data_IF_820813233259
#
_entry.id   IF_820813233259
#
_cell.length_a   1.000
_cell.length_b   1.000
_cell.length_c   1.000
_cell.angle_alpha   90.00
_cell.angle_beta   90.00
_cell.angle_gamma   90.00
#
_symmetry.space_group_name_H-M   'P 1'
#
loop_
_entity.id
_entity.type
_entity.pdbx_description
1 polymer ?
#
# COMPACT_ATOMS: atom_id res chain seq x y z
N UNK A 1 8.03 -2.55 11.98
CA UNK A 1 7.79 -2.87 10.97
C UNK A 1 6.96 -4.26 10.89
N UNK A 2 7.31 -5.63 11.00
CA UNK A 2 6.72 -6.37 10.73
C UNK A 2 5.99 -6.81 11.85
N UNK A 3 5.59 -6.11 13.06
CA UNK A 3 4.07 -6.19 13.62
C UNK A 3 2.78 -5.45 12.92
N UNK A 4 3.16 -4.89 12.18
CA UNK A 4 2.21 -3.79 11.26
C UNK A 4 2.01 -3.99 9.71
N UNK A 5 3.02 -4.95 9.60
CA UNK A 5 2.92 -5.06 8.02
C UNK A 5 3.30 -6.93 7.79
N UNK A 6 2.44 -7.68 7.25
CA UNK A 6 2.61 -8.66 7.28
C UNK A 6 3.51 -9.21 5.28
N UNK A 7 4.85 -8.98 5.62
CA UNK A 7 5.65 -8.87 4.17
C UNK A 7 5.37 -10.09 3.22
N UNK A 8 4.85 -11.71 3.83
CA UNK A 8 4.86 -12.57 2.56
C UNK A 8 4.15 -12.25 1.45
N UNK A 9 4.17 -12.83 0.39
CA UNK A 9 3.76 -12.72 -1.12
C UNK A 9 2.09 -12.53 -0.96
N UNK A 10 1.19 -13.75 -0.15
CA UNK A 10 -0.15 -13.80 -0.47
C UNK A 10 -1.00 -12.65 0.47
N UNK A 11 0.19 -11.89 1.56
CA UNK A 11 -0.33 -11.04 2.76
C UNK A 11 -0.60 -9.77 2.24
N UNK A 12 0.47 -9.68 1.14
CA UNK A 12 0.70 -8.19 -0.02
C UNK A 12 -0.38 -8.10 -0.67
N UNK A 13 -0.32 -9.74 -1.70
CA UNK A 13 -1.95 -9.02 -2.21
C UNK A 13 -2.80 -9.26 -1.58
N UNK A 14 -3.25 -9.32 -0.64
CA UNK A 14 -4.34 -9.23 0.00
C UNK A 14 -4.50 -7.95 0.63
N UNK A 15 -3.61 -7.72 1.30
CA UNK A 15 -3.55 -6.72 2.18
C UNK A 15 -3.60 -4.79 1.25
N UNK A 16 -3.11 -4.98 -0.01
CA UNK A 16 -3.58 -4.00 -1.06
C UNK A 16 -4.40 -4.26 -1.59
N UNK A 17 -4.86 -5.73 -1.84
CA UNK A 17 -5.93 -5.96 -2.97
C UNK A 17 -5.83 -5.80 -4.45
N UNK A 18 -4.61 -6.79 -4.32
CA UNK A 18 -3.85 -6.70 -6.37
C UNK A 18 -4.74 -7.55 -7.07
N UNK A 19 -5.58 -8.18 -6.69
CA UNK A 19 -6.46 -9.23 -7.52
C UNK A 19 -7.01 -8.17 -8.32
N UNK A 20 -7.05 -7.07 -9.02
CA UNK A 20 -7.90 -6.50 -9.76
C UNK A 20 -7.32 -5.62 -11.21
N UNK A 21 -8.05 -5.20 -12.09
CA UNK A 21 -7.70 -4.67 -13.26
C UNK A 21 -6.96 -3.48 -12.86
N UNK A 22 -6.12 -3.12 -12.02
CA UNK A 22 -6.01 -1.76 -11.48
C UNK A 22 -4.34 -1.42 -12.44
N UNK A 23 -3.83 -2.16 -13.08
CA UNK A 23 -2.30 -1.64 -13.53
C UNK A 23 -2.13 -0.78 -14.76
N UNK A 24 -2.94 -1.00 -15.49
CA UNK A 24 -3.17 -0.11 -16.94
C UNK A 24 -3.04 1.62 -17.10
N UNK A 25 -3.46 2.00 -15.56
CA UNK A 25 -2.99 3.42 -15.17
C UNK A 25 -1.84 3.81 -14.70
N UNK A 26 -1.10 3.17 -14.24
CA UNK A 26 0.16 2.90 -13.83
C UNK A 26 1.32 3.06 -14.86
N UNK A 27 0.78 2.21 -16.37
CA UNK A 27 2.00 2.26 -17.35
C UNK A 27 2.76 3.93 -17.79
N UNK A 28 2.09 4.62 -17.44
CA UNK A 28 2.64 6.09 -17.56
C UNK A 28 2.33 7.26 -16.27
N UNK A 29 3.26 7.95 -16.84
CA UNK A 29 3.21 9.00 -15.58
C UNK A 29 3.73 8.35 -14.19
N UNK A 30 4.32 7.34 -14.00
CA UNK A 30 5.03 6.67 -12.66
C UNK A 30 3.61 5.54 -11.98
N UNK A 31 4.48 5.07 -10.84
CA UNK A 31 3.48 4.27 -10.13
C UNK A 31 3.62 4.49 -9.02
N UNK A 32 3.96 5.95 -8.52
CA UNK A 32 4.32 6.58 -7.11
C UNK A 32 4.25 7.78 -7.23
N UNK A 33 3.42 8.34 -5.99
CA UNK A 33 3.12 9.76 -5.95
C UNK A 33 2.24 10.28 -6.63
N UNK A 34 1.02 9.94 -7.00
CA UNK A 34 0.43 10.26 -8.16
C UNK A 34 -0.96 10.35 -7.30
N UNK A 35 -1.28 11.81 -7.62
CA UNK A 35 -2.77 12.74 -7.08
C UNK A 35 -3.65 12.23 -7.68
N UNK A 36 -4.14 11.87 -8.82
CA UNK A 36 -5.24 11.92 -9.61
C UNK A 36 -5.38 10.16 -10.12
N UNK A 37 -4.94 9.23 -9.20
CA UNK A 37 -5.72 7.83 -9.55
C UNK A 37 -5.34 7.63 -7.97
N UNK A 38 -6.42 6.60 -7.53
CA UNK A 38 -6.44 5.84 -6.37
C UNK A 38 -5.97 4.58 -6.22
N UNK A 39 -4.59 4.15 -6.16
CA UNK A 39 -3.47 3.49 -6.00
C UNK A 39 -3.78 2.67 -4.52
N UNK A 40 -4.05 1.56 -4.04
CA UNK A 40 -3.59 0.99 -2.51
C UNK A 40 -2.23 1.09 -1.98
N UNK A 41 -1.30 1.15 -2.51
CA UNK A 41 0.21 1.44 -1.79
C UNK A 41 0.39 2.63 -1.75
N UNK A 42 -0.37 4.05 -1.89
CA UNK A 42 -0.34 4.78 -1.55
C UNK A 42 -0.40 5.13 -0.85
N UNK A 43 -1.65 4.73 0.31
CA UNK A 43 -3.13 4.83 1.06
C UNK A 43 -2.01 4.37 2.23
N UNK A 44 -1.74 5.89 3.17
CA UNK A 44 -1.09 5.76 5.21
C UNK A 44 -2.01 5.43 6.08
N UNK A 45 -2.64 4.96 5.85
CA UNK A 45 -3.57 4.05 6.95
C UNK A 45 -3.24 3.64 8.02
N UNK A 46 -2.24 2.82 7.74
CA UNK A 46 -1.49 2.29 8.95
C UNK A 46 -0.71 3.20 9.47
N UNK A 47 -0.15 4.65 9.28
CA UNK A 47 0.56 5.85 9.88
C UNK A 47 0.90 5.21 11.33
N UNK A 48 -1.04 5.79 11.69
CA UNK A 48 -1.20 5.87 13.73
C UNK A 48 -0.66 4.55 13.91
N UNK A 49 -1.06 3.28 13.57
CA UNK A 49 -0.84 2.28 13.84
C UNK A 49 0.90 1.67 13.96
N UNK A 50 1.78 2.27 12.85
CA UNK A 50 2.83 2.25 13.07
C UNK A 50 3.45 3.51 13.91
N UNK A 51 3.39 4.46 14.02
CA UNK A 51 3.82 5.27 15.13
C UNK A 51 3.37 4.96 16.57
N UNK A 52 2.03 4.22 17.05
CA UNK A 52 1.57 3.85 18.43
C UNK A 52 2.87 2.49 18.74
N UNK A 53 2.99 1.72 17.12
CA UNK A 53 4.13 0.71 17.72
C UNK A 53 5.48 0.71 18.15
N UNK A 54 5.76 2.19 17.38
CA UNK A 54 7.17 3.11 17.80
C UNK A 54 7.06 3.44 19.14
N UNK A 55 5.91 3.70 19.99
CA UNK A 55 5.82 4.23 21.30
C UNK A 55 5.80 5.90 20.95
N UNK A 56 5.67 6.21 19.84
CA UNK A 56 5.36 8.02 19.56
C UNK A 56 4.22 8.57 19.59
#
# INVERSE_FOLDING_TARGET
ITETFDLRPGAIIRDLDLLRPIYAQTAAYGHFGRTDIDLPWESVDRAEKLRAAAGL
#
